data_IF_945645379595
#
_entry.id   IF_945645379595
#
_cell.length_a   1.000
_cell.length_b   1.000
_cell.length_c   1.000
_cell.angle_alpha   90.00
_cell.angle_beta   90.00
_cell.angle_gamma   90.00
#
_symmetry.space_group_name_H-M   'P 1'
#
loop_
_entity.id
_entity.type
_entity.pdbx_description
1 polymer ?
#
# COMPACT_ATOMS: atom_id res chain seq x y z
N UNK A 1 18.46 10.00 -15.99
CA UNK A 1 16.92 10.94 -15.29
C UNK A 1 15.98 9.88 -15.42
N UNK A 2 16.03 8.83 -16.77
CA UNK A 2 14.67 8.27 -16.60
C UNK A 2 14.64 7.24 -15.49
N UNK A 3 15.42 6.99 -15.03
CA UNK A 3 15.57 5.59 -14.20
C UNK A 3 14.91 5.88 -12.84
N UNK A 4 14.13 6.89 -12.48
CA UNK A 4 14.08 7.26 -11.24
C UNK A 4 12.27 7.29 -10.99
N UNK A 5 11.83 7.22 -12.53
CA UNK A 5 9.93 7.67 -12.72
C UNK A 5 9.76 6.14 -12.76
N UNK A 6 8.60 5.85 -12.40
CA UNK A 6 7.74 4.56 -13.07
C UNK A 6 6.80 4.91 -14.12
N UNK A 7 6.32 6.17 -14.61
CA UNK A 7 5.27 6.64 -14.67
C UNK A 7 5.66 8.32 -15.11
N UNK A 8 6.72 8.72 -15.86
CA UNK A 8 7.27 9.78 -16.45
C UNK A 8 6.38 10.90 -16.46
N UNK A 9 5.20 10.45 -17.49
CA UNK A 9 3.90 11.14 -17.69
C UNK A 9 3.59 12.07 -16.47
N UNK A 10 2.72 11.43 -15.86
CA UNK A 10 2.39 11.67 -14.35
C UNK A 10 3.14 12.31 -13.20
N UNK A 11 4.03 11.01 -13.00
CA UNK A 11 4.91 11.89 -11.66
C UNK A 11 5.94 13.04 -12.28
N UNK A 12 5.85 13.24 -13.84
CA UNK A 12 6.30 15.00 -13.97
C UNK A 12 5.81 15.71 -14.29
N UNK A 13 4.16 15.42 -14.18
CA UNK A 13 3.68 16.62 -14.72
C UNK A 13 3.29 17.79 -13.57
N UNK A 14 3.09 18.96 -14.59
CA UNK A 14 3.12 20.56 -14.02
C UNK A 14 2.14 20.13 -13.85
N UNK A 15 2.25 21.31 -12.49
CA UNK A 15 0.82 21.06 -10.83
C UNK A 15 0.19 21.69 -11.19
N UNK A 16 -0.41 22.72 -12.68
CA UNK A 16 -1.79 22.98 -13.09
C UNK A 16 -2.11 22.28 -13.74
N UNK A 17 -1.68 21.10 -14.29
CA UNK A 17 -2.19 20.00 -14.99
C UNK A 17 -2.54 18.70 -14.13
N UNK A 18 -1.62 18.67 -13.29
CA UNK A 18 -1.88 17.64 -11.91
C UNK A 18 -2.76 17.73 -11.73
N UNK A 19 -3.55 19.68 -11.11
CA UNK A 19 -4.69 19.88 -10.07
C UNK A 19 -5.70 19.64 -11.28
N UNK A 20 -5.76 19.94 -12.33
CA UNK A 20 -6.90 19.97 -13.34
C UNK A 20 -7.63 18.37 -13.53
N UNK A 21 -6.25 17.29 -13.61
CA UNK A 21 -6.41 15.92 -13.42
C UNK A 21 -7.25 15.39 -11.92
N UNK A 22 -6.62 15.86 -10.86
CA UNK A 22 -6.98 15.47 -9.97
C UNK A 22 -8.85 15.96 -9.31
N UNK A 23 -9.22 16.81 -10.06
CA UNK A 23 -10.48 17.80 -9.89
C UNK A 23 -11.15 16.95 -10.49
N UNK A 24 -10.47 16.74 -11.90
CA UNK A 24 -11.41 15.66 -12.80
C UNK A 24 -12.05 14.09 -12.15
N UNK A 25 -11.02 13.70 -11.85
CA UNK A 25 -10.95 12.13 -10.71
C UNK A 25 -12.20 12.86 -9.64
N UNK A 26 -11.89 13.30 -9.18
CA UNK A 26 -12.66 13.96 -7.89
C UNK A 26 -13.79 13.68 -8.13
N UNK A 27 -14.18 14.65 -8.90
CA UNK A 27 -15.68 14.79 -9.22
C UNK A 27 -16.23 13.27 -9.99
N UNK A 28 -15.79 12.67 -11.12
CA UNK A 28 -15.89 10.82 -11.13
C UNK A 28 -16.28 10.46 -10.37
N UNK A 29 -14.67 10.56 -9.23
CA UNK A 29 -15.12 9.59 -8.33
C UNK A 29 -16.31 9.78 -7.30
N UNK A 30 -16.38 11.03 -6.82
CA UNK A 30 -18.08 11.14 -5.92
C UNK A 30 -19.38 11.44 -6.72
N UNK A 31 -19.49 11.54 -8.52
CA UNK A 31 -20.61 11.11 -8.59
C UNK A 31 -20.68 9.68 -9.16
N UNK A 32 -19.42 8.73 -8.98
CA UNK A 32 -19.86 7.15 -9.46
C UNK A 32 -20.03 6.67 -7.97
N UNK A 33 -19.82 7.39 -7.39
CA UNK A 33 -20.11 6.67 -5.62
C UNK A 33 -21.63 7.07 -4.87
N UNK A 34 -21.64 8.36 -5.49
CA UNK A 34 -23.33 8.65 -4.97
C UNK A 34 -24.12 7.92 -6.36
N UNK A 35 -24.29 7.60 -7.19
CA UNK A 35 -24.93 6.60 -8.15
C UNK A 35 -25.37 5.44 -7.88
N UNK A 36 -23.97 4.63 -7.51
CA UNK A 36 -23.68 3.50 -7.76
C UNK A 36 -23.44 2.93 -6.34
N UNK A 37 -23.11 3.52 -5.31
CA UNK A 37 -23.17 2.92 -4.03
C UNK A 37 -24.52 3.18 -3.02
N UNK A 38 -25.04 2.10 -2.73
CA UNK A 38 -26.31 2.60 -1.80
C UNK A 38 -25.86 3.53 -0.08
N UNK A 39 -24.59 2.87 0.09
CA UNK A 39 -24.19 3.69 1.60
C UNK A 39 -23.34 4.87 1.27
N UNK A 40 -22.60 4.75 -0.02
CA UNK A 40 -22.29 6.50 -0.43
C UNK A 40 -23.21 7.98 -0.65
N UNK A 41 -24.14 6.92 -1.32
CA UNK A 41 -25.78 7.56 -1.64
C UNK A 41 -26.49 8.39 -0.17
N UNK A 42 -26.45 7.29 0.62
CA UNK A 42 -27.10 8.17 2.30
C UNK A 42 -26.14 8.96 2.16
N UNK A 43 -24.69 8.68 2.61
CA UNK A 43 -23.87 9.47 3.53
C UNK A 43 -23.64 10.99 2.73
N UNK A 44 -23.50 10.94 1.26
CA UNK A 44 -23.92 12.23 0.36
C UNK A 44 -25.21 12.93 0.69
N UNK A 45 -26.41 12.60 0.91
CA UNK A 45 -27.71 12.68 1.04
C UNK A 45 -27.53 13.57 2.51
N UNK A 46 -27.47 12.81 3.56
CA UNK A 46 -27.57 13.40 5.36
C UNK A 46 -26.90 14.77 5.33
N UNK A 47 -25.77 15.05 3.98
CA UNK A 47 -25.24 16.59 4.05
C UNK A 47 -25.19 17.35 2.96
N UNK A 48 -26.52 17.01 2.16
CA UNK A 48 -26.91 17.14 1.21
C UNK A 48 -26.03 17.62 -0.09
N UNK A 49 -25.12 16.68 0.02
CA UNK A 49 -23.75 17.16 -1.20
C UNK A 49 -23.93 16.06 -2.48
N UNK A 50 -24.02 16.44 -3.60
CA UNK A 50 -23.51 15.96 -4.58
C UNK A 50 -22.26 16.50 -5.49
N UNK A 51 -22.06 15.85 -6.36
CA UNK A 51 -21.11 15.80 -7.63
C UNK A 51 -20.67 17.32 -8.04
N UNK A 52 -22.20 18.06 -8.07
CA UNK A 52 -22.38 19.03 -8.74
C UNK A 52 -21.66 20.41 -7.98
N UNK A 53 -21.60 19.67 -7.02
CA UNK A 53 -21.12 21.03 -5.30
C UNK A 53 -19.60 20.48 -5.41
N UNK A 54 -18.83 19.66 -6.50
CA UNK A 54 -17.18 19.84 -6.47
C UNK A 54 -16.44 20.34 -7.92
N UNK A 55 -16.25 21.88 -7.59
CA UNK A 55 -16.13 23.01 -8.76
C UNK A 55 -14.22 23.03 -8.27
N UNK A 56 -13.83 22.61 -7.48
CA UNK A 56 -12.46 23.00 -7.17
C UNK A 56 -11.86 21.86 -6.18
N UNK A 57 -10.70 21.68 -6.03
CA UNK A 57 -10.03 20.60 -5.09
C UNK A 57 -10.52 20.81 -3.85
N UNK A 58 -10.60 22.39 -3.56
CA UNK A 58 -10.71 22.79 -2.27
C UNK A 58 -12.13 21.82 -1.27
N UNK A 59 -12.71 21.91 -2.85
CA UNK A 59 -14.45 21.15 -2.33
C UNK A 59 -14.41 19.97 -1.96
N UNK A 60 -13.68 19.35 -1.52
CA UNK A 60 -13.45 18.02 -0.92
C UNK A 60 -13.80 18.07 0.60
N UNK A 61 -13.58 19.12 1.32
CA UNK A 61 -13.88 19.69 2.08
C UNK A 61 -15.45 19.77 2.87
N UNK A 62 -16.39 19.91 1.40
CA UNK A 62 -17.89 19.68 2.07
C UNK A 62 -18.23 17.80 1.90
N UNK A 63 -17.37 16.69 1.29
CA UNK A 63 -17.74 15.81 1.51
C UNK A 63 -17.76 15.50 2.94
N UNK A 64 -18.42 14.24 3.72
CA UNK A 64 -18.50 14.01 5.16
C UNK A 64 -17.61 12.79 5.07
N UNK A 65 -16.29 13.20 6.32
CA UNK A 65 -15.85 12.10 6.96
C UNK A 65 -16.69 10.80 6.60
N UNK A 66 -15.66 9.80 6.63
CA UNK A 66 -16.17 8.37 6.69
C UNK A 66 -15.53 7.92 7.63
N UNK A 67 -16.09 7.41 9.06
CA UNK A 67 -15.17 6.48 10.05
C UNK A 67 -15.31 5.18 9.81
N UNK A 68 -13.80 4.46 9.81
CA UNK A 68 -13.80 2.83 9.99
C UNK A 68 -15.06 2.22 10.81
N UNK A 69 -16.01 2.79 11.56
CA UNK A 69 -17.47 2.35 12.23
C UNK A 69 -18.58 2.48 11.13
N UNK A 70 -18.09 3.65 10.79
CA UNK A 70 -19.45 3.77 9.36
C UNK A 70 -19.42 3.22 8.47
N UNK A 71 -17.70 2.54 8.00
CA UNK A 71 -17.81 1.28 7.00
C UNK A 71 -18.11 -0.04 7.69
N UNK A 72 -18.81 -0.82 9.07
CA UNK A 72 -18.61 -1.70 9.61
C UNK A 72 -20.29 -1.63 9.95
N UNK A 73 -21.01 -0.51 9.81
CA UNK A 73 -22.23 -0.77 10.51
C UNK A 73 -23.15 -1.36 9.14
N UNK A 74 -22.58 -1.06 7.91
CA UNK A 74 -23.17 -1.66 6.61
C UNK A 74 -22.63 -2.78 5.94
N UNK A 75 -23.67 -3.54 5.75
CA UNK A 75 -23.07 -4.99 4.59
C UNK A 75 -21.95 -4.09 3.87
N UNK A 76 -21.11 -5.23 3.62
CA UNK A 76 -20.22 -4.74 2.64
C UNK A 76 -20.54 -4.64 1.30
N UNK A 77 -21.34 -5.29 0.70
CA UNK A 77 -21.99 -4.95 -0.54
C UNK A 77 -22.84 -3.94 -0.46
N UNK A 78 -23.29 -2.86 0.13
CA UNK A 78 -24.23 -1.67 0.41
C UNK A 78 -22.97 -0.63 -0.39
N UNK A 79 -21.31 -1.02 -0.23
CA UNK A 79 -20.79 -0.30 -0.63
C UNK A 79 -19.84 -0.30 -2.28
N UNK A 80 -20.39 -1.63 -2.71
CA UNK A 80 -19.71 -2.10 -4.12
C UNK A 80 -20.64 -0.71 -5.14
N UNK A 81 -19.42 -0.64 -5.81
CA UNK A 81 -20.48 0.23 -7.25
C UNK A 81 -20.52 -0.58 -8.52
N UNK A 82 -20.02 -1.77 -7.98
CA UNK A 82 -19.99 -2.85 -9.39
C UNK A 82 -21.10 -4.05 -8.89
N UNK A 83 -21.31 -4.91 -9.69
CA UNK A 83 -21.89 -6.51 -9.25
C UNK A 83 -20.93 -7.20 -9.20
N UNK A 84 -21.08 -7.97 -8.36
CA UNK A 84 -20.09 -9.24 -7.37
C UNK A 84 -19.40 -9.54 -8.60
N UNK A 85 -19.24 -9.68 -9.82
CA UNK A 85 -18.95 -10.34 -11.10
C UNK A 85 -17.84 -9.63 -11.18
N UNK A 86 -17.70 -8.43 -11.13
CA UNK A 86 -16.73 -7.50 -11.17
C UNK A 86 -15.54 -7.46 -10.44
N UNK A 87 -15.93 -8.24 -9.17
CA UNK A 87 -14.68 -7.64 -8.06
C UNK A 87 -13.88 -9.27 -8.36
N UNK A 88 -12.48 -8.36 -8.69
CA UNK A 88 -11.35 -9.70 -8.50
C UNK A 88 -10.56 -10.36 -7.38
N UNK A 89 -10.84 -9.85 -6.42
CA UNK A 89 -9.77 -9.97 -5.40
C UNK A 89 -10.43 -9.15 -3.74
N UNK A 90 -10.54 -10.29 -2.91
CA UNK A 90 -10.63 -10.16 -1.39
C UNK A 90 -9.40 -9.37 -0.22
N UNK A 91 -9.52 -8.88 0.31
CA UNK A 91 -8.67 -8.26 0.99
C UNK A 91 -9.17 -8.32 1.93
N UNK A 92 -8.79 -9.18 3.12
CA UNK A 92 -9.06 -9.39 4.82
C UNK A 92 -8.03 -8.49 5.65
N UNK A 93 -7.96 -7.69 6.39
CA UNK A 93 -7.49 -6.88 7.68
C UNK A 93 -8.01 -6.79 8.34
N UNK A 94 -6.93 -7.51 9.69
CA UNK A 94 -7.60 -6.75 10.87
C UNK A 94 -6.67 -5.81 11.06
N UNK A 95 -7.34 -4.75 12.08
CA UNK A 95 -6.94 -3.61 12.35
C UNK A 95 -7.35 -3.29 14.13
N UNK A 96 -6.64 -2.48 14.83
CA UNK A 96 -7.44 -1.91 15.92
C UNK A 96 -8.61 -1.22 16.39
N UNK A 97 -8.91 -0.88 15.10
CA UNK A 97 -10.66 -0.43 14.61
C UNK A 97 -11.74 -1.31 14.54
N UNK A 98 -11.27 -2.65 14.17
CA UNK A 98 -12.00 -3.76 13.64
C UNK A 98 -11.39 -4.55 12.50
N UNK A 99 -12.21 -5.44 12.12
CA UNK A 99 -12.16 -6.01 10.73
C UNK A 99 -12.33 -5.21 9.64
N UNK A 100 -11.72 -5.15 8.37
CA UNK A 100 -11.90 -4.95 7.29
C UNK A 100 -12.02 -5.61 6.26
N UNK A 101 -12.87 -5.84 5.07
CA UNK A 101 -13.12 -6.61 4.08
C UNK A 101 -13.48 -5.82 3.33
N UNK A 102 -12.42 -5.83 2.21
CA UNK A 102 -12.43 -4.80 1.17
C UNK A 102 -12.38 -5.75 -0.41
N UNK A 103 -13.09 -5.07 -1.24
CA UNK A 103 -13.68 -5.57 -3.08
C UNK A 103 -12.91 -5.00 -3.71
N UNK A 104 -11.57 -5.19 -3.93
CA UNK A 104 -11.02 -4.84 -5.54
C UNK A 104 -12.01 -5.31 -6.90
N UNK A 105 -11.62 -4.88 -8.11
CA UNK A 105 -11.79 -4.88 -9.10
C UNK A 105 -10.30 -4.77 -9.71
N UNK A 106 -10.43 -5.44 -11.00
CA UNK A 106 -8.87 -5.32 -12.01
C UNK A 106 -8.33 -4.42 -12.18
N UNK A 107 -9.42 -3.36 -11.97
CA UNK A 107 -8.77 -1.80 -12.42
C UNK A 107 -8.26 -1.12 -10.69
N UNK A 108 -8.94 -1.53 -10.02
CA UNK A 108 -8.22 -1.24 -8.03
C UNK A 108 -6.75 -1.97 -8.08
N UNK A 109 -6.75 -3.12 -8.28
CA UNK A 109 -5.91 -4.03 -8.32
C UNK A 109 -4.30 -3.44 -9.03
N UNK A 110 -5.04 -2.94 -10.44
CA UNK A 110 -3.36 -2.78 -11.40
C UNK A 110 -3.32 -1.16 -10.94
N UNK A 111 -4.13 -0.27 -10.67
CA UNK A 111 -3.89 0.83 -9.85
C UNK A 111 -2.73 0.76 -8.39
N UNK A 112 -3.00 -0.11 -7.94
CA UNK A 112 -2.04 -0.27 -6.42
C UNK A 112 -1.14 -1.05 -6.56
N UNK A 113 -0.71 -1.69 -7.96
CA UNK A 113 0.59 -2.54 -8.45
C UNK A 113 1.08 -0.93 -8.78
N UNK A 114 0.58 -0.23 -9.66
CA UNK A 114 1.32 1.05 -10.04
C UNK A 114 1.74 1.97 -9.04
N UNK A 115 0.83 2.24 -8.05
CA UNK A 115 1.34 2.91 -6.84
C UNK A 115 2.43 2.22 -6.38
N UNK A 116 2.34 0.92 -5.86
CA UNK A 116 3.56 0.14 -5.06
C UNK A 116 4.63 0.25 -6.08
N UNK A 117 4.46 0.28 -7.50
CA UNK A 117 5.85 0.32 -8.41
C UNK A 117 6.62 2.06 -8.55
N UNK A 118 5.69 2.78 -8.25
CA UNK A 118 6.34 4.29 -8.31
C UNK A 118 7.14 4.92 -7.05
N UNK A 119 6.22 4.07 -5.93
CA UNK A 119 6.95 4.02 -4.74
C UNK A 119 8.46 3.43 -4.64
N UNK A 120 8.62 2.04 -5.15
CA UNK A 120 9.83 1.29 -4.97
C UNK A 120 11.48 2.04 -6.07
N UNK A 121 10.51 2.14 -7.21
CA UNK A 121 11.23 2.74 -8.28
C UNK A 121 12.52 4.43 -7.63
N UNK A 122 11.07 5.02 -6.96
CA UNK A 122 11.41 6.22 -6.80
C UNK A 122 12.52 5.99 -5.32
N UNK A 123 12.55 4.77 -4.58
CA UNK A 123 13.02 4.39 -3.98
C UNK A 123 14.66 4.16 -3.85
N UNK A 124 14.96 3.61 -5.30
CA UNK A 124 16.05 3.50 -6.23
C UNK A 124 16.05 1.49 -6.66
N UNK A 125 14.52 0.68 -6.36
CA UNK A 125 14.43 -0.14 -6.65
C UNK A 125 14.54 -0.30 -8.60
N UNK A 126 15.21 -1.41 -9.04
CA UNK A 126 15.31 -1.46 -10.37
C UNK A 126 15.16 -3.14 -11.03
N UNK A 127 15.46 -3.17 -12.13
CA UNK A 127 15.43 -4.50 -13.15
C UNK A 127 16.67 -5.65 -12.40
N UNK A 128 17.68 -5.15 -11.80
CA UNK A 128 18.93 -5.79 -10.95
C UNK A 128 18.88 -6.49 -9.73
N UNK A 129 17.83 -5.22 -8.93
CA UNK A 129 17.52 -5.89 -7.42
C UNK A 129 16.72 -7.09 -7.23
N UNK A 130 17.50 -7.40 -5.82
CA UNK A 130 16.81 -8.62 -5.43
C UNK A 130 15.91 -8.30 -3.96
N UNK A 131 15.05 -8.80 -4.65
CA UNK A 131 13.93 -8.13 -3.39
C UNK A 131 13.12 -9.23 -1.73
N UNK A 132 13.35 -9.01 -0.93
CA UNK A 132 12.75 -10.10 0.03
C UNK A 132 11.19 -9.68 0.26
N UNK A 133 10.40 -10.16 0.28
CA UNK A 133 9.02 -9.98 0.36
C UNK A 133 8.44 -11.00 1.86
N UNK A 134 8.00 -10.16 2.55
CA UNK A 134 8.13 -11.01 3.96
C UNK A 134 6.35 -10.59 4.36
N UNK A 135 5.87 -11.60 4.49
CA UNK A 135 4.60 -11.89 5.15
C UNK A 135 3.80 -12.61 4.69
N UNK A 136 2.56 -12.60 5.42
CA UNK A 136 1.26 -13.72 4.72
C UNK A 136 0.79 -12.91 3.67
N UNK A 137 0.60 -13.58 2.38
CA UNK A 137 0.14 -13.09 1.20
C UNK A 137 -1.48 -13.07 1.39
N UNK A 138 -2.22 -13.43 2.44
CA UNK A 138 -3.87 -12.66 3.19
C UNK A 138 -3.65 -11.04 3.35
N UNK A 139 -2.43 -10.41 3.05
CA UNK A 139 -2.39 -9.26 3.14
C UNK A 139 -1.84 -8.78 1.53
N UNK A 140 -3.08 -8.22 0.98
CA UNK A 140 -3.03 -8.25 -0.68
C UNK A 140 -1.89 -7.02 -0.91
N UNK A 141 -1.49 -5.73 -0.13
CA UNK A 141 -0.25 -5.19 -0.42
C UNK A 141 0.77 -5.89 -0.59
N UNK A 142 1.22 -7.07 0.02
CA UNK A 142 2.10 -8.23 -0.23
C UNK A 142 2.10 -8.29 -2.01
N UNK A 143 0.70 -8.87 -2.22
CA UNK A 143 0.68 -9.18 -3.70
C UNK A 143 0.70 -8.20 -4.57
N UNK A 144 0.26 -6.66 -3.80
CA UNK A 144 0.48 -5.45 -5.22
C UNK A 144 2.01 -4.98 -4.82
N UNK A 145 2.38 -5.56 -4.24
CA UNK A 145 4.68 -5.14 -3.78
C UNK A 145 4.98 -6.13 -4.63
N UNK A 146 4.72 -7.84 -4.37
CA UNK A 146 5.04 -8.54 -5.65
C UNK A 146 4.76 -8.63 -7.51
N UNK A 147 4.00 -8.55 -7.53
CA UNK A 147 3.21 -7.63 -8.43
C UNK A 147 3.79 -6.58 -9.16
N UNK A 148 4.32 -6.17 -8.90
CA UNK A 148 5.20 -4.58 -8.74
C UNK A 148 6.08 -4.71 -9.09
N UNK A 149 7.06 -5.44 -8.22
CA UNK A 149 8.55 -5.91 -8.45
C UNK A 149 8.87 -6.59 -9.73
N UNK A 150 7.74 -7.77 -10.11
CA UNK A 150 7.82 -8.60 -10.77
C UNK A 150 7.75 -8.23 -12.06
N UNK A 151 6.76 -6.95 -12.27
CA UNK A 151 6.73 -5.86 -13.54
C UNK A 151 7.94 -5.38 -13.73
N UNK A 152 8.12 -4.48 -13.05
CA UNK A 152 9.57 -4.27 -13.01
C UNK A 152 11.02 -4.75 -13.48
N UNK A 153 10.68 -6.43 -13.12
CA UNK A 153 11.63 -7.03 -13.85
C UNK A 153 12.62 -7.14 -12.56
N UNK A 154 12.52 -7.15 -11.49
CA UNK A 154 13.18 -7.12 -10.23
C UNK A 154 13.33 -8.69 -9.72
N UNK A 155 13.92 -9.12 -9.26
CA UNK A 155 13.88 -10.78 -8.82
C UNK A 155 13.20 -10.68 -7.44
N UNK A 156 12.18 -11.32 -6.92
CA UNK A 156 11.47 -11.41 -5.87
C UNK A 156 11.92 -12.93 -4.76
N UNK A 157 12.04 -12.64 -3.64
CA UNK A 157 12.30 -13.51 -3.06
C UNK A 157 10.69 -13.79 -1.73
N UNK A 158 10.02 -14.76 -1.79
CA UNK A 158 8.92 -14.82 -0.92
C UNK A 158 9.72 -15.71 0.25
N UNK A 159 9.47 -14.64 1.44
CA UNK A 159 10.20 -14.74 2.59
C UNK A 159 9.06 -15.70 3.43
N UNK A 160 7.77 -15.40 3.29
CA UNK A 160 6.49 -15.18 3.87
C UNK A 160 6.77 -15.36 5.22
N UNK A 161 6.11 -15.81 6.53
CA UNK A 161 6.00 -16.06 7.90
C UNK A 161 7.13 -16.58 8.46
N UNK A 162 7.49 -18.16 8.58
CA UNK A 162 8.49 -18.72 8.77
C UNK A 162 9.60 -18.12 8.70
N UNK A 163 9.74 -17.99 10.26
CA UNK A 163 11.56 -17.68 10.56
C UNK A 163 12.86 -18.43 9.97
N UNK A 164 12.50 -19.91 10.53
CA UNK A 164 13.36 -20.50 9.68
C UNK A 164 14.33 -20.45 8.46
N UNK A 165 12.62 -20.34 7.57
CA UNK A 165 13.25 -19.91 6.21
C UNK A 165 13.55 -18.61 5.84
N UNK A 166 13.33 -17.39 6.71
CA UNK A 166 14.27 -16.46 6.43
C UNK A 166 15.37 -16.15 6.85
N UNK A 167 15.87 -17.14 7.84
CA UNK A 167 17.45 -17.27 7.89
C UNK A 167 18.24 -18.22 7.10
N UNK A 168 17.11 -18.71 6.79
CA UNK A 168 18.42 -19.60 5.41
C UNK A 168 18.16 -19.31 4.56
N UNK A 169 17.47 -18.37 4.02
CA UNK A 169 17.50 -17.12 2.67
C UNK A 169 18.26 -16.31 2.56
N UNK A 170 18.42 -15.43 3.88
CA UNK A 170 19.24 -14.84 4.24
C UNK A 170 20.61 -14.94 4.23
N UNK A 171 20.79 -16.07 4.36
CA UNK A 171 22.12 -17.16 4.27
C UNK A 171 22.59 -17.20 2.80
N UNK A 172 21.47 -17.35 1.76
CA UNK A 172 21.40 -18.12 0.69
C UNK A 172 21.67 -16.94 -0.50
N UNK A 173 20.92 -16.11 0.11
CA UNK A 173 20.26 -15.38 -1.29
C UNK A 173 21.01 -13.64 -0.77
N UNK A 174 21.57 -12.85 -1.73
CA UNK A 174 22.31 -12.08 -1.58
C UNK A 174 21.09 -11.24 -1.84
N UNK A 175 19.94 -10.31 -0.57
CA UNK A 175 19.06 -9.31 -0.84
C UNK A 175 19.56 -7.90 -0.62
N UNK A 176 19.00 -7.02 -1.75
CA UNK A 176 19.48 -5.23 -1.69
C UNK A 176 18.21 -5.28 -1.01
N UNK A 177 17.02 -5.43 -1.02
CA UNK A 177 15.94 -4.89 -0.09
C UNK A 177 14.94 -5.95 0.42
N UNK A 178 14.37 -5.24 1.79
CA UNK A 178 13.27 -6.51 2.00
C UNK A 178 11.81 -5.86 2.37
N UNK A 179 10.58 -6.14 2.08
CA UNK A 179 9.36 -5.20 2.11
C UNK A 179 8.63 -5.95 2.87
N UNK A 180 7.77 -5.52 4.34
CA UNK A 180 7.50 -6.34 4.99
C UNK A 180 6.82 -5.09 6.01
N UNK A 181 6.10 -6.08 7.61
CA UNK A 181 5.25 -4.83 8.57
C UNK A 181 6.60 -4.73 9.36
N UNK A 182 6.34 -4.03 10.03
CA UNK A 182 7.53 -3.14 11.35
C UNK A 182 7.36 -4.05 12.75
N UNK A 183 6.49 -4.99 12.49
CA UNK A 183 6.39 -6.34 13.46
C UNK A 183 7.68 -7.64 12.84
N UNK A 184 7.08 -7.87 11.79
CA UNK A 184 7.76 -8.83 11.03
C UNK A 184 9.45 -8.43 11.15
N UNK A 185 9.86 -7.08 10.58
CA UNK A 185 11.09 -6.82 10.75
C UNK A 185 11.90 -6.84 11.73
N UNK A 186 11.01 -6.58 13.37
CA UNK A 186 11.82 -6.96 14.48
C UNK A 186 11.65 -8.22 14.55
N UNK A 187 10.77 -8.98 14.38
CA UNK A 187 10.59 -10.60 14.69
C UNK A 187 12.28 -10.71 13.61
N UNK A 188 12.66 -10.65 12.67
CA UNK A 188 13.56 -11.12 12.16
C UNK A 188 14.75 -10.70 12.53
N UNK A 189 15.29 -9.33 12.99
CA UNK A 189 16.08 -8.83 13.72
C UNK A 189 16.80 -9.48 14.69
N UNK A 190 15.33 -9.74 16.09
CA UNK A 190 15.12 -10.68 17.04
C UNK A 190 15.81 -12.37 16.59
N UNK A 191 15.54 -12.70 15.47
CA UNK A 191 15.35 -14.36 15.27
C UNK A 191 17.04 -14.03 14.68
N UNK A 192 17.57 -13.16 13.94
CA UNK A 192 18.61 -13.07 13.81
C UNK A 192 19.86 -13.10 14.85
N UNK A 193 19.31 -11.76 15.66
CA UNK A 193 20.42 -12.02 17.48
C UNK A 193 20.40 -13.49 17.89
N UNK A 194 19.45 -14.28 17.92
CA UNK A 194 19.44 -15.48 18.54
C UNK A 194 19.98 -16.87 18.19
N UNK A 195 20.42 -16.29 16.60
CA UNK A 195 21.54 -17.42 16.38
C UNK A 195 22.71 -16.40 15.85
N UNK A 196 23.33 -15.52 16.65
CA UNK A 196 24.17 -14.62 17.29
C UNK A 196 24.78 -14.14 15.52
N UNK A 197 23.63 -13.38 14.82
CA UNK A 197 23.75 -13.01 13.68
C UNK A 197 23.45 -11.08 13.77
N UNK A 198 23.81 -10.56 12.95
CA UNK A 198 23.03 -9.22 12.76
C UNK A 198 22.56 -8.83 11.58
N UNK A 199 21.44 -8.22 11.77
CA UNK A 199 20.89 -7.34 10.34
C UNK A 199 21.92 -6.55 9.71
N UNK A 200 22.97 -5.75 10.27
CA UNK A 200 24.16 -5.01 9.67
C UNK A 200 25.19 -5.55 8.74
N UNK A 201 25.12 -7.28 9.59
CA UNK A 201 25.94 -8.22 8.08
C UNK A 201 25.42 -8.52 7.11
N UNK A 202 24.20 -8.33 6.60
CA UNK A 202 23.89 -7.99 5.02
C UNK A 202 23.69 -7.29 4.34
N UNK A 203 24.12 -7.16 3.16
CA UNK A 203 24.05 -6.33 1.95
C UNK A 203 22.60 -5.58 1.78
N UNK A 204 21.84 -5.24 2.45
CA UNK A 204 20.74 -4.63 2.89
C UNK A 204 20.66 -3.41 2.49
N UNK A 205 20.47 -2.71 1.14
CA UNK A 205 20.41 -1.16 0.79
C UNK A 205 18.84 -0.29 1.53
N UNK A 206 17.80 -1.33 1.35
CA UNK A 206 16.43 -0.75 2.02
C UNK A 206 15.84 -1.50 2.49
N UNK A 207 14.78 -1.24 2.88
CA UNK A 207 14.07 -1.64 4.04
C UNK A 207 12.92 -1.01 4.01
N UNK A 208 11.32 -1.78 3.39
CA UNK A 208 10.48 -0.89 3.00
C UNK A 208 9.22 -1.61 4.06
N UNK A 209 8.58 -0.39 4.77
CA UNK A 209 7.82 -0.44 5.84
C UNK A 209 6.59 -0.66 5.86
N UNK A 210 5.34 -1.57 5.47
CA UNK A 210 4.09 -1.47 5.06
C UNK A 210 3.47 -0.65 6.59
N UNK A 211 3.29 0.31 6.57
CA UNK A 211 2.55 0.90 7.86
C UNK A 211 1.69 1.49 7.51
N UNK A 212 0.36 0.82 8.33
CA UNK A 212 -0.82 1.90 8.97
C UNK A 212 -0.78 2.67 9.67
N UNK A 213 0.33 3.18 10.86
CA UNK A 213 0.27 4.12 11.38
C UNK A 213 1.00 5.47 11.66
N UNK A 214 1.95 5.51 10.02
CA UNK A 214 2.76 6.73 9.78
C UNK A 214 3.66 6.75 10.34
N UNK A 215 4.63 8.00 9.81
CA UNK A 215 6.11 7.57 9.70
C UNK A 215 7.13 7.65 10.65
N UNK A 216 6.29 7.70 12.56
CA UNK A 216 6.74 7.54 13.63
C UNK A 216 7.09 6.41 14.33
N UNK A 217 6.88 5.33 13.93
CA UNK A 217 6.99 4.08 14.70
C UNK A 217 8.56 3.69 15.11
N UNK A 218 7.77 3.47 16.87
CA UNK A 218 9.52 3.32 17.68
C UNK A 218 9.96 1.86 16.82
N UNK A 219 9.40 0.87 16.28
CA UNK A 219 9.79 -0.02 15.89
C UNK A 219 11.02 0.59 14.70
N UNK A 220 10.71 1.11 13.83
CA UNK A 220 11.49 1.44 12.54
C UNK A 220 12.38 2.46 13.12
N UNK A 221 12.30 3.20 14.30
CA UNK A 221 14.01 3.77 14.82
C UNK A 221 14.62 2.54 15.01
N UNK A 222 14.00 1.93 15.74
CA UNK A 222 14.97 0.88 15.99
C UNK A 222 15.55 -0.08 15.19
N UNK A 223 15.17 -0.43 14.34
CA UNK A 223 15.58 -1.10 13.00
C UNK A 223 16.35 -0.39 12.30
N UNK A 224 15.79 1.06 12.03
CA UNK A 224 17.12 2.05 11.21
C UNK A 224 18.46 2.67 12.29
N UNK A 225 18.23 2.07 14.03
CA UNK A 225 19.84 2.13 14.19
C UNK A 225 20.73 1.07 14.05
N UNK A 226 19.72 0.02 13.60
CA UNK A 226 21.10 -1.44 14.11
C UNK A 226 21.00 -1.69 12.29
N UNK A 227 20.28 -1.56 11.27
CA UNK A 227 20.75 -1.72 10.10
C UNK A 227 21.25 -0.61 9.45
N UNK A 228 22.46 -0.54 8.57
CA UNK A 228 22.77 0.32 7.76
C UNK A 228 21.99 0.60 6.24
N UNK A 229 20.63 -0.14 6.46
CA UNK A 229 19.81 0.37 5.40
C UNK A 229 18.43 1.47 5.22
N UNK A 230 18.85 2.28 4.45
CA UNK A 230 17.58 2.86 4.30
C UNK A 230 16.24 2.32 4.17
N UNK A 231 15.55 3.54 5.81
CA UNK A 231 14.28 3.21 5.71
C UNK A 231 12.99 3.89 5.70
N UNK A 232 12.14 3.27 3.64
CA UNK A 232 11.08 3.33 3.51
C UNK A 232 10.03 3.15 4.30
N UNK A 233 8.67 4.34 4.00
CA UNK A 233 7.46 3.29 4.76
C UNK A 233 6.78 3.96 3.87
N UNK A 234 5.75 2.38 3.69
CA UNK A 234 4.63 2.82 2.64
C UNK A 234 3.58 2.76 3.62
N UNK A 235 3.69 3.83 3.86
CA UNK A 235 1.63 4.63 3.95
C UNK A 235 0.07 3.91 3.53
N UNK A 236 -0.23 2.50 3.56
CA UNK A 236 -1.27 2.17 2.93
C UNK A 236 -2.46 1.63 3.49
N UNK A 237 -3.20 2.06 4.72
CA UNK A 237 -3.94 1.97 4.78
C UNK A 237 -5.43 1.72 4.62
N UNK A 238 -5.50 0.36 4.57
CA UNK A 238 -6.85 -0.32 3.94
C UNK A 238 -7.84 -0.04 4.11
N UNK A 239 -8.52 1.63 4.12
CA UNK A 239 -9.49 2.30 4.04
C UNK A 239 -9.29 3.37 2.82
N UNK A 240 -8.05 3.55 2.27
CA UNK A 240 -7.79 4.20 1.45
C UNK A 240 -7.87 3.45 0.11
N UNK A 241 -7.83 1.78 -0.16
CA UNK A 241 -7.58 1.01 -1.64
C UNK A 241 -6.23 0.71 -1.11
#
# INVERSE_FOLDING_TARGET
MSDMYANPEIEMMPHEALQALQLERLQKAVKWAGEKSGFYRDVFAKVGVSAADIQALSDIRKLPFVTPLDLRSRDVYDRLTLPLSGVLRFSYQEQPAGEFLQLYTSGDVAHNVEMMLRGLVAAGVNRTSVVGVQGDLSDSRLLDVQYALEMLGAAVVPLGTDYRRWLHLMDCVSMDAIVSTPQLIMQLVIQLQAVGKDIAAYPLRMIFSLNDMGLQNLLQRHVMQRSQARVYNFFAPPALG
#
